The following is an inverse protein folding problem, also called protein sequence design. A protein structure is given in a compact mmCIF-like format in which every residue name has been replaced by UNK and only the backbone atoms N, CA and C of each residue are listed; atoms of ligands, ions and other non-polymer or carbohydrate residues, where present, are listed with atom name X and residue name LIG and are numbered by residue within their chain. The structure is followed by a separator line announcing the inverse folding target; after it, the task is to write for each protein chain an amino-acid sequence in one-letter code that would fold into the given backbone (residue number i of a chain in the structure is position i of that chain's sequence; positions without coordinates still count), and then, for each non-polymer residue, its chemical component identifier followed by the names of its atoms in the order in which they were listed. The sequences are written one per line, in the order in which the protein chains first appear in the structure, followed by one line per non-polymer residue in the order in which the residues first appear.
data_IF_759642854860
#
_entry.id   IF_759642854860
#
_cell.length_a   1.000
_cell.length_b   1.000
_cell.length_c   1.000
_cell.angle_alpha   90.00
_cell.angle_beta   90.00
_cell.angle_gamma   90.00
#
_symmetry.space_group_name_H-M   'P 1'
#
loop_
_entity.id
_entity.type
_entity.pdbx_description
1 polymer ?
#
# COMPACT_ATOMS: atom_id res chain seq x y z
N UNK A 1 4.60 60.65 14.00
CA UNK A 1 5.19 59.77 12.99
C UNK A 1 4.95 58.44 13.11
N UNK A 2 4.09 57.82 11.76
CA UNK A 2 3.98 56.38 12.20
C UNK A 2 4.99 55.29 11.01
N UNK A 3 5.84 54.66 11.46
CA UNK A 3 6.55 53.79 10.63
C UNK A 3 6.29 52.23 10.53
N UNK A 4 6.03 52.20 9.43
CA UNK A 4 6.15 51.35 8.55
C UNK A 4 5.11 49.69 9.32
N UNK A 5 3.92 49.46 8.52
CA UNK A 5 3.19 48.18 8.28
C UNK A 5 4.17 47.64 7.60
N UNK A 6 4.63 46.05 7.63
CA UNK A 6 5.24 44.91 7.57
C UNK A 6 4.07 44.24 6.60
N UNK A 7 4.32 44.92 5.18
CA UNK A 7 3.41 44.05 4.17
C UNK A 7 4.19 42.51 4.01
N UNK A 8 3.76 41.92 4.59
CA UNK A 8 4.04 40.50 4.29
C UNK A 8 2.93 40.20 2.95
N UNK A 9 3.50 39.84 2.01
CA UNK A 9 2.82 39.61 0.33
C UNK A 9 2.77 38.07 0.90
N UNK A 10 1.51 37.91 1.25
CA UNK A 10 1.35 36.85 1.02
C UNK A 10 1.16 35.90 -0.53
N UNK A 11 2.38 35.05 -0.76
CA UNK A 11 2.00 34.68 -2.12
C UNK A 11 0.86 33.51 -1.86
N UNK A 12 0.03 33.44 -2.50
CA UNK A 12 -1.01 32.91 -2.72
C UNK A 12 -0.30 30.98 -3.13
N UNK A 13 -0.59 30.56 -2.37
CA UNK A 13 -0.12 29.20 -2.42
C UNK A 13 -1.57 28.85 -3.13
N UNK A 14 -1.83 28.45 -4.81
CA UNK A 14 -2.28 27.52 -5.33
C UNK A 14 -2.84 26.61 -4.53
N UNK A 15 -4.24 26.38 -4.39
CA UNK A 15 -4.91 25.38 -3.66
C UNK A 15 -4.17 24.25 -4.36
N UNK A 16 -3.93 23.01 -3.66
CA UNK A 16 -3.68 21.80 -4.16
C UNK A 16 -4.81 21.41 -3.66
N UNK A 17 -5.41 20.99 -4.56
CA UNK A 17 -6.84 20.24 -4.84
C UNK A 17 -6.62 18.94 -4.03
N UNK A 18 -6.92 19.10 -2.68
CA UNK A 18 -7.73 18.37 -2.03
C UNK A 18 -7.83 16.87 -2.62
N UNK A 19 -7.02 16.02 -3.50
CA UNK A 19 -7.62 14.71 -3.98
C UNK A 19 -8.77 13.99 -3.26
N UNK A 20 -9.95 14.07 -3.05
CA UNK A 20 -10.97 13.25 -2.35
C UNK A 20 -10.49 11.81 -2.96
N UNK A 21 -10.48 11.52 -1.35
CA UNK A 21 -10.34 10.40 -0.87
C UNK A 21 -11.35 9.37 -2.29
N UNK A 22 -10.11 8.75 -2.20
CA UNK A 22 -10.83 6.88 -3.33
C UNK A 22 -12.30 6.16 -2.37
N UNK A 23 -13.14 6.38 -2.56
CA UNK A 23 -14.19 5.84 -1.96
C UNK A 23 -14.22 3.86 -1.98
N UNK A 24 -13.66 4.09 -3.23
CA UNK A 24 -14.13 2.76 -3.72
C UNK A 24 -12.42 2.05 -3.06
N UNK A 25 -11.20 2.72 -2.72
CA UNK A 25 -10.61 1.86 -2.14
C UNK A 25 -10.24 1.92 -0.64
N UNK A 26 -10.84 3.32 0.33
CA UNK A 26 -11.04 3.17 1.73
C UNK A 26 -12.21 2.08 1.94
N UNK A 27 -13.14 1.80 1.29
CA UNK A 27 -14.31 0.89 1.25
C UNK A 27 -13.34 -0.47 1.76
N UNK A 28 -12.58 -1.05 0.73
CA UNK A 28 -11.51 -1.84 0.49
C UNK A 28 -10.79 -2.37 1.82
N UNK A 29 -9.76 -1.03 2.11
CA UNK A 29 -8.75 -1.47 3.56
C UNK A 29 -9.55 -1.13 4.62
N UNK A 30 -10.66 -0.39 4.70
CA UNK A 30 -11.39 -0.26 6.29
C UNK A 30 -12.42 -1.55 6.60
N UNK A 31 -13.24 -2.02 5.24
CA UNK A 31 -14.17 -2.72 5.57
C UNK A 31 -14.01 -4.10 5.23
N UNK A 32 -13.20 -4.08 4.32
CA UNK A 32 -12.89 -5.94 3.89
C UNK A 32 -11.55 -6.03 4.58
N UNK A 33 -10.89 -5.78 4.59
CA UNK A 33 -9.49 -5.89 4.74
C UNK A 33 -9.29 -6.01 6.32
N UNK A 34 -8.92 -4.44 7.23
CA UNK A 34 -8.93 -4.48 8.61
C UNK A 34 -10.18 -4.67 9.40
N UNK A 35 -11.33 -5.15 8.88
CA UNK A 35 -12.48 -4.99 9.70
C UNK A 35 -12.50 -6.37 10.59
N UNK A 36 -11.75 -7.44 10.42
CA UNK A 36 -12.02 -8.60 10.83
C UNK A 36 -10.54 -8.76 11.97
N UNK A 37 -9.33 -7.49 12.08
CA UNK A 37 -8.97 -7.58 12.86
C UNK A 37 -7.49 -8.54 12.70
N UNK A 38 -7.23 -9.64 11.33
CA UNK A 38 -6.10 -10.24 10.88
C UNK A 38 -5.04 -9.94 10.76
N UNK A 39 -5.34 -8.30 9.96
CA UNK A 39 -4.20 -7.60 9.84
C UNK A 39 -4.16 -6.15 10.42
N UNK A 40 -2.75 -6.30 10.44
CA UNK A 40 -2.16 -5.04 11.25
C UNK A 40 -2.00 -3.68 10.23
N UNK A 41 -2.03 -3.80 9.01
CA UNK A 41 -1.99 -3.03 8.43
C UNK A 41 -2.18 -2.96 6.98
N UNK A 42 -2.68 -2.12 6.50
CA UNK A 42 -3.28 -2.45 5.04
C UNK A 42 -3.39 -1.65 4.03
N UNK A 43 -3.14 -2.06 2.55
CA UNK A 43 -2.86 -0.53 1.77
C UNK A 43 -2.96 -0.81 0.44
N UNK A 44 -3.71 0.10 -0.71
CA UNK A 44 -3.86 0.24 -1.87
C UNK A 44 -3.27 1.30 -2.76
N UNK A 45 -2.70 1.01 -3.26
CA UNK A 45 -1.78 1.56 -4.08
C UNK A 45 -1.97 1.80 -5.41
N UNK A 46 -2.36 2.70 -6.35
CA UNK A 46 -2.03 2.83 -7.93
C UNK A 46 -1.06 2.14 -8.53
N UNK A 47 -0.69 1.50 -9.05
CA UNK A 47 0.36 0.87 -9.92
C UNK A 47 0.90 1.40 -10.91
N UNK A 48 0.11 2.53 -11.65
CA UNK A 48 1.06 3.36 -12.67
C UNK A 48 1.57 4.35 -11.80
N UNK A 49 1.26 4.92 -10.84
CA UNK A 49 1.67 6.24 -10.27
C UNK A 49 2.33 6.05 -9.31
N UNK A 50 1.93 5.10 -8.19
CA UNK A 50 2.66 4.60 -6.79
C UNK A 50 2.13 5.57 -6.11
N UNK A 51 0.70 6.19 -6.02
CA UNK A 51 0.41 7.07 -4.95
C UNK A 51 -0.66 6.35 -3.93
N UNK A 52 -0.53 6.46 -3.00
CA UNK A 52 -1.63 5.66 -1.89
C UNK A 52 -2.93 6.16 -2.44
N UNK A 53 -4.04 5.19 -2.09
CA UNK A 53 -5.13 5.54 -3.11
C UNK A 53 -6.17 5.49 -1.12
N UNK A 54 -5.62 4.42 -0.48
CA UNK A 54 -6.42 4.55 0.86
C UNK A 54 -5.07 3.47 1.65
N UNK A 55 -5.08 3.82 2.88
CA UNK A 55 -4.09 2.91 3.80
C UNK A 55 -4.92 3.02 5.13
N UNK A 56 -4.26 2.05 6.16
CA UNK A 56 -5.08 1.88 7.52
C UNK A 56 -3.51 1.04 8.08
N UNK A 57 -3.26 1.55 9.63
CA UNK A 57 -3.55 2.99 10.11
C UNK A 57 -2.94 3.68 9.43
N UNK A 58 -3.87 5.31 9.36
CA UNK A 58 -3.31 6.28 8.41
C UNK A 58 -2.08 6.79 8.47
N UNK A 59 -1.34 6.41 9.90
CA UNK A 59 0.28 6.42 9.46
C UNK A 59 1.08 5.59 8.70
N UNK A 60 0.31 4.55 8.46
CA UNK A 60 1.17 3.23 7.49
C UNK A 60 1.20 4.10 6.13
N UNK A 61 2.54 4.79 6.05
CA UNK A 61 2.65 5.46 5.06
C UNK A 61 4.38 4.61 4.01
N UNK A 62 4.31 3.73 3.66
CA UNK A 62 5.30 3.29 3.00
C UNK A 62 6.19 4.86 1.60
N UNK A 63 7.36 4.42 1.86
CA UNK A 63 8.21 5.78 1.34
C UNK A 63 8.13 5.16 -0.38
N UNK A 64 8.47 6.62 -0.95
CA UNK A 64 8.02 6.73 -2.58
C UNK A 64 8.96 5.61 -3.30
N UNK A 65 10.26 5.34 -2.80
CA UNK A 65 10.95 4.23 -3.18
C UNK A 65 10.48 2.95 -2.71
N UNK A 66 10.13 2.09 -1.46
CA UNK A 66 9.09 1.49 -1.30
C UNK A 66 8.00 1.09 -2.15
N UNK A 67 7.47 2.08 -2.39
CA UNK A 67 6.27 1.58 -3.30
C UNK A 67 6.74 1.00 -4.74
N UNK A 68 7.67 1.92 -5.07
CA UNK A 68 8.01 1.85 -6.39
C UNK A 68 8.43 -0.11 -6.87
N UNK A 69 9.92 -0.20 -5.53
CA UNK A 69 10.00 -0.90 -5.63
C UNK A 69 9.08 -2.88 -5.29
N UNK A 70 7.99 -2.53 -4.42
CA UNK A 70 6.81 -3.61 -4.45
C UNK A 70 5.99 -3.51 -5.90
N UNK A 71 5.77 -2.49 -6.58
CA UNK A 71 5.52 -2.42 -7.63
C UNK A 71 6.05 -3.45 -8.81
N UNK A 72 7.61 -3.18 -8.96
CA UNK A 72 8.18 -3.92 -10.09
C UNK A 72 8.47 -5.20 -9.42
N UNK A 73 8.84 -4.99 -8.41
CA UNK A 73 8.75 -6.76 -7.33
C UNK A 73 7.61 -7.65 -8.03
N UNK A 74 6.18 -7.33 -7.88
CA UNK A 74 5.42 -8.27 -8.18
C UNK A 74 5.18 -8.25 -9.92
N UNK A 75 5.81 -7.57 -10.26
CA UNK A 75 5.78 -7.57 -12.49
C UNK A 75 7.02 -8.85 -12.73
N UNK A 76 7.36 -9.06 -11.47
CA UNK A 76 8.73 -9.94 -12.12
C UNK A 76 10.27 -9.84 -12.31
N UNK A 77 10.08 -8.52 -11.51
CA UNK A 77 11.82 -8.02 -11.34
C UNK A 77 12.41 -7.78 -9.73
N UNK A 78 12.32 -9.03 -9.99
CA UNK A 78 12.97 -9.92 -8.54
C UNK A 78 14.31 -9.25 -7.88
N UNK A 79 14.99 -9.06 -9.18
CA UNK A 79 16.46 -8.93 -8.88
C UNK A 79 17.32 -7.58 -7.97
N UNK A 80 15.55 -6.50 -7.82
CA UNK A 80 15.92 -5.43 -7.41
C UNK A 80 15.80 -5.38 -5.73
N UNK A 81 15.56 -6.70 -4.97
CA UNK A 81 15.00 -6.15 -3.65
C UNK A 81 16.22 -7.10 -2.91
N UNK A 82 17.15 -8.16 -3.64
CA UNK A 82 17.79 -9.12 -2.65
C UNK A 82 19.34 -8.78 -3.05
N UNK A 83 20.09 -8.24 -1.60
CA UNK A 83 19.75 -8.34 -0.45
C UNK A 83 18.96 -8.42 0.60
N UNK A 84 18.72 -6.65 0.97
CA UNK A 84 18.24 -5.75 1.43
C UNK A 84 16.95 -5.97 2.18
N UNK A 85 16.09 -6.77 1.47
CA UNK A 85 15.00 -6.79 1.73
C UNK A 85 13.71 -5.41 1.43
N UNK A 86 12.70 -5.36 2.29
CA UNK A 86 11.87 -4.46 2.13
C UNK A 86 11.07 -3.66 3.41
N UNK A 87 11.35 -2.59 3.31
CA UNK A 87 11.37 -1.79 4.70
C UNK A 87 9.72 -0.98 4.19
N UNK A 88 8.41 -1.17 4.63
CA UNK A 88 7.54 -0.77 4.87
C UNK A 88 7.40 0.60 5.60
N UNK A 89 8.19 0.98 6.03
CA UNK A 89 8.12 2.02 7.26
C UNK A 89 7.53 1.83 8.29
N UNK A 90 7.47 0.41 8.94
CA UNK A 90 7.07 0.29 10.27
C UNK A 90 7.87 -0.69 11.09
N UNK A 91 9.17 -0.18 10.88
CA UNK A 91 10.13 -0.70 11.60
C UNK A 91 11.04 -2.05 11.22
N UNK A 92 10.32 -2.75 10.39
CA UNK A 92 10.51 -4.13 10.05
C UNK A 92 10.98 -4.09 8.50
N UNK A 93 11.86 -5.15 8.20
CA UNK A 93 12.17 -5.26 7.10
C UNK A 93 11.98 -6.71 6.69
N UNK A 94 11.19 -7.03 5.57
CA UNK A 94 11.03 -8.06 4.92
C UNK A 94 11.30 -8.80 3.97
N UNK A 95 11.70 -9.70 4.18
CA UNK A 95 12.31 -10.81 2.99
C UNK A 95 11.31 -11.47 1.81
N UNK A 96 11.43 -10.33 0.39
CA UNK A 96 10.71 -11.21 0.03
C UNK A 96 10.86 -12.60 -0.08
N UNK A 97 9.73 -13.46 -0.43
CA UNK A 97 9.83 -15.17 -0.42
C UNK A 97 9.26 -15.38 -1.79
N UNK A 98 8.69 -16.18 -2.48
CA UNK A 98 8.05 -16.55 -3.55
C UNK A 98 6.81 -15.28 -4.38
N UNK A 99 7.41 -14.90 -5.08
CA UNK A 99 6.24 -14.27 -6.19
C UNK A 99 5.59 -15.59 -6.52
N UNK A 100 3.91 -15.81 -6.19
CA UNK A 100 3.36 -16.98 -6.78
C UNK A 100 2.72 -16.11 -8.29
N UNK A 101 2.41 -17.45 -9.16
CA UNK A 101 1.57 -17.29 -10.60
C UNK A 101 0.26 -16.11 -10.02
N UNK A 102 -0.03 -15.49 -10.95
CA UNK A 102 -1.06 -14.51 -10.79
C UNK A 102 -0.94 -12.96 -9.83
N UNK A 103 0.65 -12.08 -10.29
CA UNK A 103 1.44 -11.46 -9.57
C UNK A 103 1.25 -11.15 -7.81
N UNK A 104 1.28 -12.24 -7.39
CA UNK A 104 1.33 -12.16 -5.87
C UNK A 104 2.54 -12.38 -5.01
N UNK A 105 2.95 -11.38 -4.36
CA UNK A 105 4.13 -11.11 -3.56
C UNK A 105 3.66 -11.59 -2.11
N UNK A 106 4.61 -12.79 -1.62
CA UNK A 106 4.60 -12.91 0.16
C UNK A 106 5.99 -12.55 0.89
N UNK A 107 6.24 -11.99 1.73
CA UNK A 107 7.20 -11.40 2.23
C UNK A 107 6.89 -11.27 3.99
N UNK A 108 8.04 -12.07 4.55
CA UNK A 108 8.22 -12.24 6.10
C UNK A 108 9.32 -11.24 6.76
N UNK A 109 8.95 -10.80 7.69
CA UNK A 109 9.91 -10.13 8.86
C UNK A 109 11.03 -12.02 9.55
N UNK A 110 10.86 -13.22 9.13
CA UNK A 110 11.64 -14.12 9.85
C UNK A 110 11.47 -13.96 11.18
N UNK A 111 10.07 -14.09 11.34
CA UNK A 111 9.13 -14.59 12.96
C UNK A 111 8.02 -15.11 12.50
N UNK A 112 7.23 -14.53 13.09
CA UNK A 112 5.39 -14.72 12.65
C UNK A 112 4.66 -13.89 11.78
N UNK A 113 5.51 -12.85 11.69
CA UNK A 113 4.78 -11.77 10.58
C UNK A 113 5.59 -11.96 9.40
N UNK A 114 4.56 -10.64 8.55
CA UNK A 114 4.65 -10.51 6.92
C UNK A 114 4.42 -9.97 6.38
N UNK A 115 3.96 -9.83 4.94
CA UNK A 115 2.77 -9.39 4.48
C UNK A 115 2.89 -9.88 3.11
N UNK A 116 1.70 -9.78 2.38
CA UNK A 116 1.19 -10.20 1.23
C UNK A 116 0.34 -9.06 0.30
N UNK A 117 0.69 -9.08 -0.61
CA UNK A 117 0.98 -8.27 -1.76
C UNK A 117 0.13 -8.80 -3.13
N UNK A 118 -0.58 -8.04 -3.40
CA UNK A 118 -1.22 -8.51 -5.21
C UNK A 118 -1.35 -7.57 -6.26
N UNK A 119 -1.58 -7.44 -7.38
CA UNK A 119 -1.43 -6.56 -8.09
C UNK A 119 -2.51 -7.02 -9.61
N UNK A 120 -3.87 -6.55 -9.18
CA UNK A 120 -5.27 -6.34 -10.25
C UNK A 120 -5.16 -5.03 -10.93
N UNK A 121 -5.34 -5.70 -11.89
CA UNK A 121 -5.13 -4.59 -13.09
C UNK A 121 -3.48 -3.44 -12.83
N UNK A 122 -4.47 -2.44 -12.49
CA UNK A 122 -3.28 -0.99 -12.09
C UNK A 122 -3.40 -1.07 -10.19
N UNK A 123 -4.18 -1.45 -9.99
CA UNK A 123 -3.86 -1.76 -8.41
C UNK A 123 -3.43 -2.57 -7.84
N UNK A 124 -2.70 -2.31 -6.58
CA UNK A 124 -1.60 -3.42 -5.80
C UNK A 124 -2.31 -2.97 -4.33
N UNK A 125 -3.02 -4.25 -4.53
CA UNK A 125 -3.84 -4.32 -2.65
C UNK A 125 -2.18 -5.01 -1.80
N UNK A 126 -2.08 -4.45 -0.11
CA UNK A 126 -0.98 -5.00 0.65
C UNK A 126 -1.99 -5.05 1.87
N UNK A 127 -1.52 -6.21 2.58
CA UNK A 127 -1.92 -6.29 3.26
C UNK A 127 -0.59 -6.21 4.82
N UNK A 128 -0.46 -6.50 6.02
CA UNK A 128 1.23 -6.75 7.04
C UNK A 128 0.16 -7.78 8.12
N UNK A 129 0.53 -8.66 8.46
CA UNK A 129 0.14 -9.48 9.51
C UNK A 129 0.86 -9.70 10.38
N UNK A 130 0.87 -10.11 11.73
CA UNK A 130 1.98 -10.71 12.61
C UNK A 130 2.09 -11.78 13.25
N UNK A 131 1.12 -12.15 12.79
CA UNK A 131 0.34 -13.67 13.27
C UNK A 131 -0.46 -14.83 12.24
N UNK A 132 -1.04 -15.35 12.11
CA UNK A 132 -2.12 -16.68 11.48
C UNK A 132 -1.96 -16.18 10.03
N UNK A 133 -0.56 -16.45 9.05
CA UNK A 133 -0.20 -16.25 7.81
C UNK A 133 -0.89 -16.49 6.83
N UNK A 134 -1.69 -17.81 7.13
CA UNK A 134 -2.51 -18.50 6.29
C UNK A 134 -3.79 -18.02 5.90
N UNK A 135 -4.45 -17.32 7.00
CA UNK A 135 -5.78 -16.66 7.17
C UNK A 135 -5.39 -15.28 6.82
N UNK A 136 -4.69 -14.63 6.95
CA UNK A 136 -4.28 -13.32 6.21
C UNK A 136 -3.79 -13.35 4.68
N UNK A 137 -3.16 -14.40 4.26
CA UNK A 137 -3.43 -14.67 2.68
C UNK A 137 -4.44 -15.01 2.00
N UNK A 138 -5.71 -16.20 3.02
CA UNK A 138 -6.50 -16.35 1.96
C UNK A 138 -7.47 -14.98 2.43
N UNK A 139 -8.04 -14.00 3.41
CA UNK A 139 -8.43 -12.62 3.10
C UNK A 139 -8.01 -12.00 2.04
N UNK A 140 -6.74 -11.45 1.67
CA UNK A 140 -6.38 -10.67 0.79
C UNK A 140 -6.37 -11.17 -0.09
N UNK A 141 -6.03 -12.51 -0.57
CA UNK A 141 -6.50 -13.20 -2.37
C UNK A 141 -8.12 -13.30 -2.53
N UNK A 142 -8.88 -13.43 -1.35
CA UNK A 142 -10.51 -12.92 -1.75
C UNK A 142 -10.91 -11.83 -1.94
N UNK A 143 -10.12 -10.47 -1.10
CA UNK A 143 -10.23 -9.30 -1.31
C UNK A 143 -9.74 -9.49 -2.78
N UNK A 144 -8.62 -9.54 -3.41
CA UNK A 144 -8.06 -9.37 -4.78
C UNK A 144 -8.92 -9.87 -5.48
N UNK A 145 -9.84 -11.42 -5.87
CA UNK A 145 -10.30 -11.79 -6.19
C UNK A 145 -12.07 -11.13 -6.31
N UNK A 146 -12.35 -10.76 -5.56
CA UNK A 146 -13.21 -9.63 -5.63
C UNK A 146 -12.68 -8.44 -6.47
N UNK A 147 -11.85 -7.51 -5.88
CA UNK A 147 -11.41 -6.48 -6.99
C UNK A 147 -11.26 -6.77 -8.09
N UNK A 148 -10.72 -7.86 -8.86
CA UNK A 148 -10.55 -8.63 -10.22
C UNK A 148 -11.99 -8.71 -11.05
N UNK A 149 -13.01 -9.36 -10.07
CA UNK A 149 -14.53 -9.31 -10.29
C UNK A 149 -15.00 -8.22 -10.88
N UNK A 150 -14.97 -7.41 -9.69
CA UNK A 150 -15.47 -5.71 -10.44
C UNK A 150 -14.67 -5.43 -11.00
N UNK A 151 -13.50 -5.41 -11.51
CA UNK A 151 -12.68 -4.66 -12.55
C UNK A 151 -12.70 -5.17 -13.69
N UNK A 152 -13.31 -6.53 -13.75
CA UNK A 152 -13.63 -7.28 -15.34
C UNK A 152 -14.72 -6.57 -16.01
N UNK A 153 -15.42 -6.30 -15.28
CA UNK A 153 -16.46 -5.36 -15.64
C UNK A 153 -16.69 -4.01 -16.63
N UNK A 154 -15.57 -3.35 -16.11
CA UNK A 154 -15.03 -2.16 -16.52
C UNK A 154 -13.71 -2.31 -17.95
#
# INVERSE_FOLDING_TARGET
MPSTELQTRAKSSKGAKEKKPDPFAEELVTRKLMRNGILSHAIVINASNFNVRANQPITFRPSRSTRKALAKLIQGDTMALNPDGIDLGIGKVYMPGKVIENRELFATDGHCGGFTAFLVKDILVLGVFNHNVETACRLITEVANFVRIIKSRD
#
